data_IF_614498272617
#
_entry.id   IF_614498272617
#
_cell.length_a   1.000
_cell.length_b   1.000
_cell.length_c   1.000
_cell.angle_alpha   90.00
_cell.angle_beta   90.00
_cell.angle_gamma   90.00
#
_symmetry.space_group_name_H-M   'P 1'
#
loop_
_entity.id
_entity.type
_entity.pdbx_description
1 polymer ?
#
# COMPACT_ATOMS: atom_id res chain seq x y z
N UNK A 1 14.66 6.38 -19.91
CA UNK A 1 14.43 5.78 -18.44
C UNK A 1 13.62 6.34 -17.81
N UNK A 2 12.72 6.61 -16.91
CA UNK A 2 12.00 7.65 -16.70
C UNK A 2 12.03 7.21 -15.12
N UNK A 3 12.87 7.77 -13.96
CA UNK A 3 13.12 7.46 -12.67
C UNK A 3 12.40 8.06 -12.07
N UNK A 4 11.49 7.21 -10.74
CA UNK A 4 10.90 7.69 -9.79
C UNK A 4 11.67 8.67 -8.84
N UNK A 5 11.73 10.12 -8.81
CA UNK A 5 12.08 10.61 -8.13
C UNK A 5 11.48 11.23 -6.83
N UNK A 6 11.48 11.13 -5.91
CA UNK A 6 10.30 10.55 -4.90
C UNK A 6 9.07 10.44 -4.79
N UNK A 7 9.09 9.82 -6.11
CA UNK A 7 7.79 9.15 -6.29
C UNK A 7 7.49 7.54 -5.42
N UNK A 8 6.58 7.81 -4.15
CA UNK A 8 6.54 5.93 -3.32
C UNK A 8 5.24 5.44 -4.11
N UNK A 9 4.97 5.63 -4.99
CA UNK A 9 3.39 5.42 -5.11
C UNK A 9 3.58 4.19 -5.88
N UNK A 10 3.40 3.16 -6.11
CA UNK A 10 3.26 2.07 -7.31
C UNK A 10 2.59 1.95 -8.14
N UNK A 11 1.36 2.54 -7.86
CA UNK A 11 0.70 2.10 -9.58
C UNK A 11 0.72 3.34 -10.35
N UNK A 12 0.91 4.30 -9.78
CA UNK A 12 1.89 5.29 -10.73
C UNK A 12 2.83 5.04 -11.17
N UNK A 13 3.91 4.32 -10.57
CA UNK A 13 5.08 4.19 -11.69
C UNK A 13 5.32 2.83 -12.32
N UNK A 14 4.34 1.91 -12.82
CA UNK A 14 3.81 1.35 -13.36
C UNK A 14 3.03 1.64 -14.17
N UNK A 15 1.86 2.60 -14.36
CA UNK A 15 1.13 3.21 -15.11
C UNK A 15 1.88 3.90 -15.95
N UNK A 16 2.35 5.02 -15.55
CA UNK A 16 2.86 6.20 -16.06
C UNK A 16 4.55 5.84 -16.94
N UNK A 17 5.05 4.62 -16.77
CA UNK A 17 6.28 4.08 -17.26
C UNK A 17 7.39 4.56 -16.56
N UNK A 18 7.36 4.86 -15.49
CA UNK A 18 8.74 4.72 -14.53
C UNK A 18 9.42 3.65 -14.27
N UNK A 19 10.43 3.40 -14.60
CA UNK A 19 11.54 2.80 -13.59
C UNK A 19 11.77 1.81 -12.51
N UNK A 20 10.85 0.70 -12.58
CA UNK A 20 10.93 -0.08 -11.34
C UNK A 20 11.41 -1.06 -11.34
N UNK A 21 12.03 -1.38 -10.00
CA UNK A 21 13.02 -2.22 -9.88
C UNK A 21 12.18 -3.39 -9.44
N UNK A 22 12.12 -4.48 -9.82
CA UNK A 22 11.08 -5.46 -9.20
C UNK A 22 11.32 -6.19 -8.42
N UNK A 23 10.87 -6.29 -6.76
CA UNK A 23 10.85 -7.39 -5.64
C UNK A 23 9.84 -7.90 -5.53
N UNK A 24 9.02 -8.17 -6.36
CA UNK A 24 7.70 -8.61 -5.74
C UNK A 24 7.88 -10.10 -5.71
N UNK A 25 9.27 -11.04 -5.79
CA UNK A 25 9.44 -12.16 -5.52
C UNK A 25 9.53 -12.26 -3.78
N UNK A 26 9.64 -10.99 -3.14
CA UNK A 26 9.44 -11.32 -2.20
C UNK A 26 8.23 -11.29 -1.41
N UNK A 27 7.05 -11.37 -2.06
CA UNK A 27 5.66 -11.38 -1.58
C UNK A 27 5.64 -12.87 -0.63
N UNK A 28 5.59 -13.96 -0.78
CA UNK A 28 5.44 -14.90 -0.49
C UNK A 28 6.38 -15.37 0.75
N UNK A 29 7.73 -14.45 0.73
CA UNK A 29 8.38 -14.52 1.87
C UNK A 29 7.73 -13.58 3.06
N UNK A 30 6.91 -12.46 3.17
CA UNK A 30 6.40 -11.65 3.29
C UNK A 30 5.30 -11.99 4.37
N UNK A 31 4.20 -12.56 3.60
CA UNK A 31 3.16 -13.70 3.67
C UNK A 31 3.36 -14.32 4.49
N UNK A 32 4.74 -15.73 4.58
CA UNK A 32 5.14 -16.46 5.67
C UNK A 32 6.06 -15.95 6.78
N UNK A 33 6.32 -14.76 7.02
CA UNK A 33 6.97 -14.17 7.95
C UNK A 33 6.39 -13.73 9.32
N UNK A 34 5.04 -13.84 9.04
CA UNK A 34 4.20 -14.02 10.02
C UNK A 34 2.84 -12.66 9.98
N UNK A 35 2.07 -12.91 11.02
CA UNK A 35 0.49 -12.20 11.01
C UNK A 35 1.19 -10.44 11.14
N UNK A 36 1.92 -10.21 11.82
CA UNK A 36 2.66 -8.83 11.83
C UNK A 36 3.74 -8.56 12.02
N UNK A 37 3.73 -7.70 10.81
CA UNK A 37 4.98 -7.42 10.51
C UNK A 37 5.57 -6.31 11.02
N UNK A 38 6.50 -5.74 11.19
CA UNK A 38 7.32 -4.35 11.77
C UNK A 38 8.98 -4.08 10.67
N UNK A 39 8.23 -3.47 9.54
CA UNK A 39 9.59 -2.88 8.99
C UNK A 39 10.63 -1.96 9.99
N UNK A 40 11.44 -2.20 10.62
CA UNK A 40 12.53 -1.95 11.17
C UNK A 40 13.47 -0.63 10.25
N UNK A 41 13.57 0.54 10.90
CA UNK A 41 14.35 1.35 10.10
C UNK A 41 15.67 1.27 9.22
N UNK A 42 15.60 1.60 8.23
CA UNK A 42 16.20 3.28 8.07
C UNK A 42 15.08 4.41 6.91
N UNK A 43 15.65 5.64 7.12
CA UNK A 43 15.25 6.45 6.23
C UNK A 43 15.24 6.27 4.52
N UNK A 44 14.47 6.50 3.48
CA UNK A 44 14.67 6.44 2.14
C UNK A 44 14.61 5.21 1.44
N UNK A 45 14.67 3.64 2.18
CA UNK A 45 14.77 2.57 2.34
C UNK A 45 13.55 1.76 0.84
N UNK A 46 12.50 2.71 0.50
CA UNK A 46 11.56 2.00 -0.01
C UNK A 46 10.61 1.63 0.55
N UNK A 47 10.26 1.50 1.81
CA UNK A 47 9.34 1.10 2.69
C UNK A 47 8.07 1.38 2.29
N UNK A 48 7.77 2.71 1.86
CA UNK A 48 6.33 3.42 1.42
C UNK A 48 6.06 2.62 -0.15
N UNK A 49 6.74 2.63 -1.02
CA UNK A 49 6.52 1.80 -2.41
C UNK A 49 6.48 0.58 -1.63
N UNK A 50 7.21 -0.18 -1.16
CA UNK A 50 6.52 -1.36 -0.87
C UNK A 50 5.04 -1.68 -0.44
N UNK A 51 5.23 -0.94 0.45
CA UNK A 51 3.33 -0.98 1.03
C UNK A 51 2.51 -0.31 0.24
N UNK A 52 2.96 0.68 -0.62
CA UNK A 52 1.90 0.80 -1.72
C UNK A 52 1.89 -0.31 -2.93
N UNK A 53 2.93 -1.49 -3.37
CA UNK A 53 2.98 -2.10 -3.69
C UNK A 53 2.28 -3.61 -3.52
N UNK A 54 2.68 -3.72 -2.10
CA UNK A 54 1.45 -4.74 -1.39
C UNK A 54 0.19 -4.07 -1.32
N UNK A 55 -0.21 -2.92 -0.86
CA UNK A 55 -1.34 -2.63 -1.75
C UNK A 55 -2.10 -2.83 -2.46
N UNK A 56 -1.43 -2.57 -3.58
CA UNK A 56 -2.57 -2.80 -5.21
C UNK A 56 -2.35 -4.17 -5.11
N UNK A 57 -1.53 -5.29 -4.86
CA UNK A 57 -1.01 -6.75 -4.93
C UNK A 57 -2.41 -7.38 -4.12
N UNK A 58 -2.85 -6.83 -3.23
CA UNK A 58 -3.54 -7.49 -2.27
C UNK A 58 -4.98 -7.01 -2.08
N UNK A 59 -5.25 -5.57 -2.77
CA UNK A 59 -6.70 -5.31 -2.80
C UNK A 59 -7.68 -5.84 -4.18
N UNK A 60 -8.56 -5.92 -3.46
CA UNK A 60 -9.66 -6.49 -4.16
C UNK A 60 -10.32 -6.01 -5.51
N UNK A 61 -10.20 -4.24 -4.91
CA UNK A 61 -11.00 -3.31 -6.08
C UNK A 61 -10.19 -3.51 -6.69
N UNK A 62 -8.58 -4.04 -7.08
CA UNK A 62 -7.44 -4.04 -8.22
C UNK A 62 -7.58 -5.12 -9.26
N UNK A 63 -8.64 -6.18 -8.99
CA UNK A 63 -8.47 -7.54 -9.59
C UNK A 63 -8.45 -7.36 -11.09
N UNK A 64 -9.39 -6.62 -11.57
CA UNK A 64 -9.45 -6.33 -13.24
C UNK A 64 -7.74 -5.57 -13.79
N UNK A 65 -6.86 -4.94 -13.18
CA UNK A 65 -6.15 -4.37 -13.17
C UNK A 65 -4.81 -5.32 -13.01
N UNK A 66 -4.99 -5.97 -12.70
CA UNK A 66 -3.60 -7.13 -12.00
C UNK A 66 -3.01 -7.43 -13.13
N UNK A 67 -3.35 -7.99 -14.26
CA UNK A 67 -2.05 -8.03 -15.60
C UNK A 67 -1.57 -6.56 -16.18
N UNK A 68 -2.42 -5.86 -16.23
CA UNK A 68 -1.40 -4.54 -16.06
C UNK A 68 -0.32 -4.13 -15.39
N UNK A 69 -0.98 -4.27 -13.82
CA UNK A 69 -0.05 -3.65 -12.73
C UNK A 69 1.25 -4.83 -12.34
N UNK A 70 1.40 -6.33 -12.72
CA UNK A 70 1.86 -7.30 -12.00
C UNK A 70 2.48 -8.42 -13.11
N UNK A 71 1.68 -8.11 -14.58
CA UNK A 71 1.95 -9.26 -15.23
C UNK A 71 3.50 -9.29 -15.78
N UNK A 72 4.06 -8.00 -15.81
CA UNK A 72 5.54 -8.17 -16.36
C UNK A 72 6.39 -8.65 -15.17
N UNK A 73 5.82 -8.56 -13.83
CA UNK A 73 6.51 -8.59 -12.35
C UNK A 73 6.65 -10.24 -12.38
N UNK A 74 7.36 -10.24 -11.09
CA UNK A 74 7.82 -11.95 -10.67
C UNK A 74 6.34 -12.26 -9.99
N UNK A 75 5.70 -11.40 -9.36
CA UNK A 75 4.35 -12.13 -8.44
C UNK A 75 3.11 -11.62 -9.80
N UNK A 76 3.30 -11.07 -10.83
CA UNK A 76 2.22 -11.08 -11.60
C UNK A 76 2.81 -12.92 -12.50
N UNK A 77 3.45 -13.58 -12.52
CA UNK A 77 3.94 -14.94 -12.92
C UNK A 77 3.92 -15.87 -12.40
N UNK A 78 3.59 -15.61 -11.40
CA UNK A 78 3.70 -16.64 -9.75
C UNK A 78 2.78 -15.75 -8.81
N UNK A 79 1.51 -15.94 -8.58
CA UNK A 79 0.90 -15.16 -7.57
C UNK A 79 0.78 -16.00 -6.33
N UNK A 80 0.75 -15.35 -5.40
CA UNK A 80 0.86 -16.30 -4.29
C UNK A 80 -1.14 -16.24 -4.29
N UNK A 81 -1.97 -17.43 -3.28
CA UNK A 81 -3.34 -17.35 -3.64
C UNK A 81 -3.91 -16.62 -2.66
N UNK A 82 -3.24 -15.24 -2.67
CA UNK A 82 -3.50 -14.30 -1.83
C UNK A 82 -3.83 -12.76 -2.73
N UNK A 83 -3.82 -12.76 -3.66
CA UNK A 83 -3.79 -11.57 -4.72
C UNK A 83 -5.28 -11.55 -4.84
N UNK A 84 -5.14 -9.83 -4.69
CA UNK A 84 -6.60 -9.38 -4.93
C UNK A 84 -7.89 -9.72 -4.34
N UNK A 85 -7.20 -10.71 -2.94
CA UNK A 85 -8.25 -11.73 -2.01
C UNK A 85 -8.78 -10.34 -0.70
N UNK A 86 -8.50 -9.11 -0.79
CA UNK A 86 -8.82 -8.67 0.66
C UNK A 86 -8.96 -7.01 0.21
N UNK A 87 -9.83 -6.82 1.28
CA UNK A 87 -10.17 -5.14 1.48
C UNK A 87 -9.03 -4.32 2.44
N UNK A 88 -8.37 -3.22 1.88
CA UNK A 88 -6.69 -3.11 2.50
C UNK A 88 -6.74 -1.69 2.99
N UNK A 89 -6.89 -1.74 4.25
CA UNK A 89 -7.21 -0.08 5.16
C UNK A 89 -6.00 0.16 5.78
N UNK A 90 -5.58 1.67 5.11
CA UNK A 90 -4.40 2.04 5.15
C UNK A 90 -4.23 3.49 6.32
N UNK A 91 -3.07 3.48 6.99
CA UNK A 91 -3.49 4.81 8.11
C UNK A 91 -1.79 5.22 7.41
N UNK A 92 -1.74 6.57 7.17
CA UNK A 92 -1.05 7.39 7.43
C UNK A 92 -0.44 8.10 8.78
N UNK A 93 -0.41 8.03 9.66
CA UNK A 93 -0.61 9.05 10.85
C UNK A 93 0.65 10.15 10.77
N UNK A 94 1.45 10.27 9.98
CA UNK A 94 2.53 11.55 9.38
C UNK A 94 1.17 12.90 9.07
N UNK A 95 0.28 12.56 8.94
CA UNK A 95 -0.63 13.60 8.84
C UNK A 95 -1.77 13.88 9.73
N UNK A 96 -1.49 13.43 10.69
CA UNK A 96 -1.65 13.85 12.00
C UNK A 96 -0.97 14.68 13.28
N UNK A 97 -1.17 16.05 13.37
CA UNK A 97 -0.67 17.11 14.03
C UNK A 97 -0.26 16.87 15.60
N UNK A 98 0.73 16.60 15.95
CA UNK A 98 1.40 16.03 17.18
C UNK A 98 1.24 17.07 17.97
N UNK A 99 1.11 18.57 18.01
CA UNK A 99 1.50 19.52 18.73
C UNK A 99 -0.07 20.04 19.61
N UNK A 100 -0.18 20.85 20.76
CA UNK A 100 -1.14 20.53 21.53
C UNK A 100 -1.33 19.83 22.90
N UNK A 101 -2.44 20.39 23.59
CA UNK A 101 -3.03 19.20 24.78
C UNK A 101 -3.26 18.20 24.25
N UNK A 102 -3.23 16.85 25.21
CA UNK A 102 -3.79 15.86 24.55
C UNK A 102 -4.64 15.61 24.48
N UNK A 103 -6.21 16.57 25.09
CA UNK A 103 -7.43 16.21 24.02
C UNK A 103 -7.83 16.67 22.71
N UNK A 104 -6.37 17.94 22.17
CA UNK A 104 -6.70 17.86 20.83
C UNK A 104 -5.91 17.15 19.98
N UNK A 105 -4.68 16.66 20.31
CA UNK A 105 -4.02 15.31 19.46
C UNK A 105 -4.95 14.10 19.54
N UNK A 106 -5.73 13.75 20.38
CA UNK A 106 -6.60 12.61 20.68
C UNK A 106 -7.64 12.80 19.41
N UNK A 107 -8.44 14.24 19.65
CA UNK A 107 -8.86 14.82 18.27
C UNK A 107 -8.43 14.64 17.08
N UNK A 108 -7.19 14.96 16.88
CA UNK A 108 -6.73 15.14 15.51
C UNK A 108 -6.93 13.37 15.28
N UNK A 109 -6.24 12.86 16.08
CA UNK A 109 -6.02 11.16 15.49
C UNK A 109 -7.24 10.50 15.62
N UNK A 110 -8.49 10.75 16.37
CA UNK A 110 -9.76 10.42 16.10
C UNK A 110 -10.63 10.89 15.16
N UNK A 111 -9.97 12.04 14.06
CA UNK A 111 -10.69 12.36 13.35
C UNK A 111 -10.23 12.00 11.84
N UNK A 112 -9.04 11.80 11.65
CA UNK A 112 -7.96 10.78 11.21
C UNK A 112 -8.36 9.66 10.63
N UNK A 113 -8.48 8.69 11.74
CA UNK A 113 -8.72 7.15 11.47
C UNK A 113 -10.32 7.34 11.32
N UNK A 114 -11.68 7.98 11.67
CA UNK A 114 -12.81 8.01 11.22
C UNK A 114 -12.67 8.52 9.71
N UNK A 115 -11.83 9.22 9.51
CA UNK A 115 -11.68 9.96 7.43
C UNK A 115 -11.21 8.89 6.78
N UNK A 116 -9.75 8.16 6.95
CA UNK A 116 -9.52 6.66 6.83
C UNK A 116 -10.67 5.53 6.40
N UNK A 117 -12.22 5.48 7.89
CA UNK A 117 -12.57 4.50 7.85
C UNK A 117 -13.96 4.57 6.21
N UNK A 118 -14.08 5.87 6.65
CA UNK A 118 -15.24 6.47 5.28
C UNK A 118 -14.79 6.74 4.05
N UNK A 119 -13.43 6.89 4.14
CA UNK A 119 -12.57 6.69 2.23
C UNK A 119 -12.85 5.18 1.92
N UNK A 120 -12.17 4.81 2.91
CA UNK A 120 -11.97 2.72 2.64
C UNK A 120 -13.61 2.17 2.32
N UNK A 121 -14.71 2.90 3.28
CA UNK A 121 -16.11 2.36 2.85
C UNK A 121 -16.66 2.94 1.39
N UNK A 122 -16.03 4.06 1.23
CA UNK A 122 -16.69 4.61 0.00
C UNK A 122 -16.17 4.07 -1.23
N UNK A 123 -14.94 3.50 -1.32
CA UNK A 123 -13.76 3.24 -1.69
C UNK A 123 -14.57 1.44 -2.58
N UNK A 124 -14.91 0.78 -1.05
CA UNK A 124 -15.28 0.14 -1.57
C UNK A 124 -16.89 -0.39 -1.81
N UNK A 125 -17.66 0.90 -1.39
CA UNK A 125 -19.04 0.78 -1.61
C UNK A 125 -20.26 -0.43 -2.69
N UNK A 126 -19.46 -0.44 -3.78
CA UNK A 126 -19.40 -1.20 -5.03
C UNK A 126 -19.21 -2.52 -4.64
N UNK A 127 -18.46 -2.88 -3.98
CA UNK A 127 -18.18 -4.41 -3.66
C UNK A 127 -18.52 -4.91 -2.52
N UNK A 128 -19.09 -4.22 -1.17
CA UNK A 128 -19.67 -4.84 -0.22
C UNK A 128 -21.39 -4.73 -0.67
#
# INVERSE_FOLDING_TARGET
>A
MKFPYGICDFYKIITEGYWYVDRTDHIPLVEAAGAQLLFLRPRRFGKSLWLSTLENYYDVAKGDEFEALFGHLAAGREPTPLHNRYFVLKWDFSAVDPQGEVGEIRKALHNHINGCIEQFRAYYEGLL
#
